data_IF_661379222047
#
_entry.id   IF_661379222047
#
_cell.length_a   1.000
_cell.length_b   1.000
_cell.length_c   1.000
_cell.angle_alpha   90.00
_cell.angle_beta   90.00
_cell.angle_gamma   90.00
#
_symmetry.space_group_name_H-M   'P 1'
#
loop_
_entity.id
_entity.type
_entity.pdbx_description
1 polymer ?
#
# COMPACT_ATOMS: atom_id res chain seq x y z
N UNK A 1 3.23 -21.64 -11.63
CA UNK A 1 1.62 -21.61 -12.19
C UNK A 1 2.02 -19.91 -12.65
N UNK A 2 1.70 -19.74 -14.39
CA UNK A 2 1.72 -18.80 -14.51
C UNK A 2 0.51 -17.77 -13.86
N UNK A 3 1.19 -16.54 -13.76
CA UNK A 3 0.00 -15.54 -12.85
C UNK A 3 -0.46 -14.62 -13.87
N UNK A 4 -1.75 -14.29 -14.61
CA UNK A 4 -1.80 -13.44 -15.32
C UNK A 4 -2.08 -11.76 -14.41
N UNK A 5 -1.32 -10.87 -15.20
CA UNK A 5 -1.32 -9.93 -14.34
C UNK A 5 -2.08 -8.89 -15.49
N UNK A 6 -2.51 -7.40 -15.42
CA UNK A 6 -2.90 -6.56 -16.25
C UNK A 6 -3.09 -5.44 -15.39
N UNK A 7 -3.66 -4.16 -16.46
CA UNK A 7 -3.95 -2.91 -16.28
C UNK A 7 -5.50 -3.09 -16.27
N UNK A 8 -6.06 -2.57 -15.30
CA UNK A 8 -7.58 -2.69 -15.61
C UNK A 8 -8.33 -1.36 -14.93
N UNK A 9 -9.48 -0.84 -15.21
CA UNK A 9 -10.54 0.15 -15.43
C UNK A 9 -11.90 -0.47 -14.40
N UNK A 10 -11.93 0.48 -13.13
CA UNK A 10 -13.19 -0.29 -12.50
C UNK A 10 -13.85 1.12 -11.85
N UNK A 11 -15.13 1.47 -12.76
CA UNK A 11 -15.71 2.64 -12.15
C UNK A 11 -14.50 4.12 -12.97
N UNK A 12 -14.17 4.69 -12.15
CA UNK A 12 -13.56 5.94 -12.73
C UNK A 12 -11.75 6.08 -12.02
N UNK A 13 -11.80 4.76 -11.91
CA UNK A 13 -10.40 3.69 -11.02
C UNK A 13 -9.94 3.47 -12.28
N UNK A 14 -8.57 3.40 -11.89
CA UNK A 14 -7.34 2.42 -12.81
C UNK A 14 -6.68 1.55 -11.61
N UNK A 15 -6.12 0.38 -11.90
CA UNK A 15 -4.93 0.02 -10.97
C UNK A 15 -4.59 -1.64 -12.02
N UNK A 16 -3.50 -1.90 -11.22
CA UNK A 16 -2.92 -3.51 -12.07
C UNK A 16 -3.78 -4.33 -10.99
N UNK A 17 -3.89 -5.49 -11.75
CA UNK A 17 -4.40 -6.46 -11.47
C UNK A 17 -3.84 -8.08 -12.10
N UNK A 18 -3.66 -8.45 -10.59
CA UNK A 18 -2.87 -9.73 -10.77
C UNK A 18 -3.51 -11.27 -10.10
N UNK A 19 -3.76 -12.51 -10.83
CA UNK A 19 -4.76 -13.21 -10.15
C UNK A 19 -3.95 -15.18 -10.56
N UNK A 20 -3.36 -15.51 -10.12
CA UNK A 20 -3.34 -17.08 -10.82
C UNK A 20 -4.54 -18.12 -11.84
N UNK A 21 -3.91 -17.84 -13.05
CA UNK A 21 -4.67 -18.03 -14.24
C UNK A 21 -5.33 -19.73 -14.63
N UNK A 22 -4.62 -20.68 -13.53
CA UNK A 22 -5.04 -21.63 -13.36
C UNK A 22 -6.38 -21.66 -12.06
N UNK A 23 -6.79 -20.85 -11.22
CA UNK A 23 -7.87 -21.07 -10.32
C UNK A 23 -8.90 -21.04 -11.02
N UNK A 24 -9.64 -22.23 -10.46
CA UNK A 24 -11.14 -22.70 -10.43
C UNK A 24 -12.02 -22.11 -9.65
N UNK A 25 -11.71 -21.10 -8.97
CA UNK A 25 -13.09 -20.60 -8.02
C UNK A 25 -12.21 -19.21 -7.19
N UNK A 26 -13.32 -18.61 -7.22
CA UNK A 26 -13.07 -17.21 -6.64
C UNK A 26 -11.48 -17.56 -5.40
N UNK A 27 -10.78 -16.54 -6.09
CA UNK A 27 -9.61 -16.43 -4.70
C UNK A 27 -10.00 -15.19 -3.77
N UNK A 28 -9.51 -15.58 -2.12
CA UNK A 28 -9.14 -14.52 -1.52
C UNK A 28 -8.03 -13.15 -2.00
N UNK A 29 -8.66 -12.11 -1.56
CA UNK A 29 -8.22 -10.63 -2.88
C UNK A 29 -7.27 -9.94 -1.23
N UNK A 30 -6.73 -9.21 -2.29
CA UNK A 30 -5.66 -8.16 -1.43
C UNK A 30 -5.41 -7.03 -2.38
N UNK A 31 -5.34 -6.04 -1.41
CA UNK A 31 -5.35 -4.62 -2.33
C UNK A 31 -4.03 -4.37 -1.71
N UNK A 32 -2.96 -3.99 -2.55
CA UNK A 32 -1.46 -3.82 -2.52
C UNK A 32 -1.29 -2.14 -2.91
N UNK A 33 -1.27 -1.41 -1.82
CA UNK A 33 -0.98 0.01 -1.73
C UNK A 33 0.24 0.51 -1.84
N UNK A 34 0.48 1.55 -2.91
CA UNK A 34 2.16 1.62 -3.58
C UNK A 34 2.78 2.64 -2.36
N UNK A 35 3.92 2.83 -2.66
CA UNK A 35 4.68 3.91 -1.83
C UNK A 35 4.39 5.18 -2.34
N UNK A 36 5.17 5.97 -2.61
CA UNK A 36 4.98 7.88 -3.00
C UNK A 36 5.46 7.65 -4.55
N UNK A 37 6.03 6.54 -4.75
CA UNK A 37 6.33 6.22 -6.50
C UNK A 37 5.27 5.66 -7.19
N UNK A 38 4.16 5.68 -6.99
CA UNK A 38 3.03 5.35 -7.77
C UNK A 38 2.99 3.58 -7.98
N UNK A 39 2.00 3.27 -8.44
CA UNK A 39 1.92 1.75 -9.26
C UNK A 39 3.15 1.77 -9.93
N UNK A 40 4.45 1.37 -10.12
CA UNK A 40 5.79 1.31 -11.02
C UNK A 40 5.72 -0.15 -11.04
N UNK A 41 6.76 -0.50 -11.86
CA UNK A 41 7.47 -2.21 -11.89
C UNK A 41 7.48 -3.05 -10.55
N UNK A 42 7.91 -2.33 -9.37
CA UNK A 42 8.11 -2.90 -8.28
C UNK A 42 6.68 -3.17 -7.55
N UNK A 43 6.02 -2.42 -7.77
CA UNK A 43 3.88 -2.71 -7.03
C UNK A 43 3.77 -3.63 -8.28
N UNK A 44 4.06 -3.54 -9.37
CA UNK A 44 3.37 -4.80 -10.08
C UNK A 44 3.96 -5.92 -9.54
N UNK A 45 5.36 -6.10 -9.76
CA UNK A 45 6.10 -7.30 -9.53
C UNK A 45 5.42 -7.92 -7.95
N UNK A 46 5.12 -7.13 -7.16
CA UNK A 46 4.88 -7.57 -5.93
C UNK A 46 3.48 -7.54 -6.06
N UNK A 47 2.50 -7.10 -6.66
CA UNK A 47 1.65 -7.63 -7.13
C UNK A 47 0.99 -9.49 -7.80
N UNK A 48 2.18 -9.54 -8.64
CA UNK A 48 2.52 -10.79 -8.50
C UNK A 48 2.70 -11.90 -8.54
N UNK A 49 3.54 -11.46 -6.93
CA UNK A 49 4.40 -12.12 -5.90
C UNK A 49 3.04 -12.76 -4.93
N UNK A 50 2.43 -12.06 -4.55
CA UNK A 50 1.18 -11.73 -3.82
C UNK A 50 0.30 -13.08 -4.62
N UNK A 51 -0.23 -12.94 -5.40
CA UNK A 51 -0.99 -13.21 -6.47
C UNK A 51 -0.35 -15.06 -6.67
N UNK A 52 0.66 -14.96 -7.02
CA UNK A 52 1.64 -16.53 -6.93
C UNK A 52 1.84 -17.45 -5.64
N UNK A 53 1.08 -16.39 -4.25
CA UNK A 53 1.33 -17.21 -2.91
C UNK A 53 -0.55 -17.58 -3.75
N UNK A 54 -1.38 -17.83 -4.02
CA UNK A 54 -2.95 -18.19 -3.82
C UNK A 54 -3.78 -17.21 -4.04
N UNK A 55 -3.96 -15.73 -3.95
CA UNK A 55 -4.71 -15.07 -3.89
C UNK A 55 -5.05 -13.79 -5.01
N UNK A 56 -6.00 -13.31 -4.99
CA UNK A 56 -5.74 -12.47 -6.37
C UNK A 56 -5.57 -10.90 -5.92
N UNK A 57 -4.58 -10.27 -6.41
CA UNK A 57 -4.40 -9.25 -6.14
C UNK A 57 -4.71 -7.67 -6.94
N UNK A 58 -4.49 -6.78 -6.45
CA UNK A 58 -5.18 -5.19 -7.03
C UNK A 58 -4.31 -3.96 -6.57
N UNK A 59 -3.07 -3.80 -7.62
CA UNK A 59 -2.74 -1.99 -6.81
C UNK A 59 -3.63 -0.97 -7.36
N UNK A 60 -4.30 -0.47 -6.73
CA UNK A 60 -5.38 0.87 -7.42
C UNK A 60 -3.99 1.66 -7.60
N UNK A 61 -4.18 2.10 -8.63
CA UNK A 61 -2.85 3.82 -9.09
C UNK A 61 -3.92 5.20 -8.29
N UNK A 62 -3.34 5.42 -7.15
CA UNK A 62 -3.51 6.83 -6.61
C UNK A 62 -3.17 7.60 -7.24
N UNK A 63 -2.59 8.05 -8.25
CA UNK A 63 -1.79 9.15 -9.14
C UNK A 63 -3.09 9.35 -10.17
N UNK A 64 -3.91 8.23 -10.82
CA UNK A 64 -5.01 8.33 -11.67
C UNK A 64 -6.05 9.40 -10.79
N UNK A 65 -6.58 9.91 -11.77
CA UNK A 65 -8.21 11.29 -11.49
C UNK A 65 -8.79 10.67 -12.80
N UNK A 66 -9.67 9.70 -12.63
CA UNK A 66 -10.74 9.85 -13.43
C UNK A 66 -10.13 8.28 -14.63
N UNK A 67 -9.30 8.22 -14.10
CA UNK A 67 -9.31 6.86 -14.56
C UNK A 67 -7.55 6.85 -15.49
N UNK A 68 -6.86 7.73 -15.34
CA UNK A 68 -5.90 8.33 -16.08
C UNK A 68 -5.02 9.65 -15.51
N UNK A 69 -3.31 8.90 -15.19
CA UNK A 69 -2.59 9.72 -14.60
C UNK A 69 -2.13 11.69 -15.13
N UNK A 70 -2.23 12.38 -14.47
CA UNK A 70 -2.23 13.56 -14.99
C UNK A 70 -0.78 13.54 -15.15
N UNK A 71 -0.53 14.46 -16.63
CA UNK A 71 1.01 14.22 -17.34
C UNK A 71 2.28 14.64 -16.08
N UNK A 72 1.69 15.07 -15.48
CA UNK A 72 3.15 15.46 -13.83
C UNK A 72 3.28 13.80 -13.23
N UNK A 73 2.47 13.06 -13.31
CA UNK A 73 2.68 11.91 -12.58
C UNK A 73 2.56 10.76 -13.39
N UNK A 74 2.97 10.38 -14.97
CA UNK A 74 3.08 9.47 -16.13
C UNK A 74 4.47 8.92 -15.63
N UNK A 75 4.31 7.35 -15.91
CA UNK A 75 5.28 6.73 -15.35
C UNK A 75 6.86 7.00 -15.82
N UNK A 76 6.92 7.85 -17.01
CA UNK A 76 7.74 8.23 -17.78
C UNK A 76 9.01 9.65 -16.47
N UNK A 77 7.95 10.41 -16.50
CA UNK A 77 7.94 11.32 -15.32
C UNK A 77 8.15 11.19 -14.23
N UNK A 78 7.78 10.17 -13.04
CA UNK A 78 8.15 10.03 -11.74
C UNK A 78 9.58 9.32 -12.17
N UNK A 79 9.55 8.36 -13.16
CA UNK A 79 11.33 7.47 -13.44
C UNK A 79 12.22 8.77 -13.52
N UNK A 80 12.04 9.64 -14.28
CA UNK A 80 13.23 10.55 -14.54
C UNK A 80 13.22 11.39 -12.92
N UNK A 81 12.06 11.74 -12.13
CA UNK A 81 12.42 12.34 -11.19
C UNK A 81 13.01 11.40 -10.15
N UNK A 82 12.99 10.49 -10.27
CA UNK A 82 13.38 9.23 -8.83
C UNK A 82 14.58 8.72 -9.58
N UNK A 83 15.13 8.83 -10.68
CA UNK A 83 16.86 8.79 -11.76
C UNK A 83 17.36 10.34 -11.16
N UNK A 84 16.99 11.33 -10.98
CA UNK A 84 17.63 12.44 -10.65
C UNK A 84 17.93 12.38 -9.05
N UNK A 85 16.66 12.36 -8.01
CA UNK A 85 17.27 11.82 -6.93
C UNK A 85 17.95 11.07 -6.56
N UNK A 86 18.32 9.71 -7.39
CA UNK A 86 19.31 8.98 -7.07
C UNK A 86 20.44 8.94 -7.09
N UNK A 87 20.63 10.56 -8.02
CA UNK A 87 22.24 11.33 -8.16
C UNK A 87 23.17 11.99 -7.27
N UNK A 88 21.66 12.21 -6.37
CA UNK A 88 22.30 12.75 -4.57
C UNK A 88 22.52 11.97 -3.90
N UNK A 89 23.84 12.18 -2.84
CA UNK A 89 24.22 11.15 -1.53
C UNK A 89 23.15 11.01 -0.94
N UNK A 90 23.06 9.91 -0.52
CA UNK A 90 21.32 9.23 0.24
C UNK A 90 21.76 9.91 1.15
N UNK A 91 22.43 10.79 2.23
CA UNK A 91 21.95 11.57 3.18
C UNK A 91 21.64 12.85 3.30
N UNK A 92 21.44 13.13 1.78
CA UNK A 92 21.10 14.38 0.66
C UNK A 92 19.93 13.93 0.75
N UNK A 93 19.31 13.13 0.29
CA UNK A 93 18.37 12.58 -1.12
C UNK A 93 17.05 13.95 -0.52
N UNK A 94 16.54 13.39 0.69
CA UNK A 94 15.21 14.23 0.95
C UNK A 94 15.87 15.34 1.78
N UNK A 95 17.05 16.12 1.55
CA UNK A 95 17.32 17.62 1.71
C UNK A 95 16.97 18.39 0.87
N UNK A 96 16.24 19.12 1.10
CA UNK A 96 15.56 20.36 0.55
C UNK A 96 16.55 21.39 -0.55
N UNK A 97 17.19 21.82 0.36
CA UNK A 97 18.68 22.72 -0.58
C UNK A 97 19.97 22.04 -1.10
N UNK A 98 19.97 21.01 -0.79
CA UNK A 98 20.87 19.55 -1.62
C UNK A 98 19.77 19.55 -2.92
N UNK A 99 19.04 19.28 -3.10
CA UNK A 99 17.73 18.92 -3.87
C UNK A 99 17.81 20.37 -4.95
N UNK A 100 17.55 20.95 -4.55
CA UNK A 100 17.70 22.40 -5.31
C UNK A 100 19.11 23.24 -5.96
N UNK A 101 19.98 22.97 -5.39
CA UNK A 101 21.37 22.94 -5.63
C UNK A 101 21.71 22.35 -6.76
N UNK A 102 20.78 20.79 -6.79
CA UNK A 102 21.25 19.91 -7.56
C UNK A 102 20.29 19.84 -9.28
N UNK A 103 19.39 20.54 -8.97
CA UNK A 103 18.43 20.80 -9.84
C UNK A 103 18.76 22.08 -10.53
N UNK A 104 19.49 22.99 -9.69
CA UNK A 104 20.22 24.21 -10.70
C UNK A 104 21.32 24.35 -11.67
N UNK A 105 21.22 22.86 -11.60
CA UNK A 105 22.82 22.69 -12.10
C UNK A 105 22.01 21.77 -13.88
N UNK A 106 21.17 21.66 -14.13
CA UNK A 106 19.74 21.05 -15.31
C UNK A 106 19.83 22.03 -16.23
N UNK A 107 19.33 21.66 -17.09
CA UNK A 107 18.86 22.23 -18.25
C UNK A 107 17.36 22.69 -17.54
N UNK A 108 17.41 24.22 -17.89
CA UNK A 108 16.19 24.88 -17.29
C UNK A 108 14.31 24.15 -18.01
N UNK A 109 14.02 23.31 -18.79
CA UNK A 109 13.26 22.02 -19.06
C UNK A 109 12.79 21.33 -18.36
N UNK A 110 13.98 20.31 -18.12
CA UNK A 110 14.52 19.31 -17.40
C UNK A 110 14.36 19.42 -15.90
N UNK A 111 14.60 20.80 -15.63
CA UNK A 111 14.56 21.06 -14.19
C UNK A 111 13.11 21.65 -13.66
N UNK A 112 12.17 22.50 -14.97
CA UNK A 112 11.03 22.05 -14.43
C UNK A 112 10.64 21.12 -14.23
N UNK A 113 10.10 19.89 -15.39
CA UNK A 113 9.67 18.87 -15.30
C UNK A 113 9.84 18.00 -14.05
N UNK A 114 10.59 17.83 -13.93
CA UNK A 114 11.41 17.26 -12.25
C UNK A 114 10.90 17.45 -10.84
N UNK A 115 10.87 19.45 -11.26
CA UNK A 115 10.31 19.82 -9.93
C UNK A 115 8.82 20.00 -10.22
N UNK A 116 8.20 19.91 -10.85
CA UNK A 116 6.62 20.09 -11.18
C UNK A 116 6.33 17.85 -10.57
N UNK A 117 6.88 17.42 -10.84
CA UNK A 117 6.59 15.81 -10.97
C UNK A 117 6.75 15.85 -9.44
N UNK A 118 8.14 15.93 -9.13
CA UNK A 118 8.58 16.13 -7.85
C UNK A 118 7.40 16.88 -6.36
N UNK A 119 7.11 18.09 -6.72
CA UNK A 119 5.64 18.40 -6.01
C UNK A 119 4.47 17.54 -5.93
N UNK A 120 4.38 17.37 -7.60
CA UNK A 120 2.88 16.85 -7.22
C UNK A 120 3.33 15.01 -6.57
N UNK A 121 3.92 14.47 -6.24
CA UNK A 121 3.99 13.17 -5.49
C UNK A 121 4.17 13.72 -4.29
N UNK A 122 4.84 14.67 -3.77
CA UNK A 122 5.12 15.30 -2.29
C UNK A 122 3.88 15.88 -1.63
N UNK A 123 2.88 16.49 -2.86
CA UNK A 123 1.89 16.91 -2.49
C UNK A 123 0.66 15.82 -2.05
N UNK A 124 0.75 14.43 -2.63
CA UNK A 124 0.18 14.00 -2.00
C UNK A 124 0.16 13.20 -0.46
N UNK A 125 0.79 13.24 0.44
CA UNK A 125 0.78 12.92 1.76
C UNK A 125 -0.29 13.67 2.56
N UNK A 126 0.16 14.80 1.79
CA UNK A 126 -1.17 15.89 2.32
C UNK A 126 -2.37 15.47 2.50
N UNK A 127 -2.75 14.63 1.11
CA UNK A 127 -4.04 14.43 0.84
C UNK A 127 -4.21 13.10 1.57
N UNK A 128 -3.62 12.23 2.32
CA UNK A 128 -4.28 10.82 2.61
C UNK A 128 -5.64 10.49 2.93
N UNK A 129 -6.20 11.42 3.95
CA UNK A 129 -7.71 10.67 4.14
C UNK A 129 -8.45 10.83 2.81
N UNK A 130 -8.22 11.33 1.56
CA UNK A 130 -8.92 11.89 0.53
C UNK A 130 -8.65 10.51 -0.42
N UNK A 131 -7.40 9.90 -0.38
CA UNK A 131 -6.83 8.40 -0.92
C UNK A 131 -7.74 7.49 -0.39
N UNK A 132 -8.90 7.25 0.57
CA UNK A 132 -9.03 5.80 1.32
C UNK A 132 -10.35 5.99 0.31
N UNK A 133 -11.25 7.06 -0.29
CA UNK A 133 -12.30 7.12 -1.18
C UNK A 133 -12.10 6.14 -2.27
N UNK A 134 -10.69 6.06 -2.91
CA UNK A 134 -10.48 5.74 -3.89
C UNK A 134 -10.01 3.79 -4.04
N UNK A 135 -9.39 3.89 -2.50
CA UNK A 135 -9.10 2.20 -2.38
C UNK A 135 -10.43 1.33 -1.32
N UNK A 136 -11.48 2.23 -1.38
CA UNK A 136 -12.84 1.36 -0.77
C UNK A 136 -13.47 1.76 -1.91
N UNK A 137 -13.37 1.91 -3.35
CA UNK A 137 -14.26 1.47 -4.92
C UNK A 137 -13.34 0.33 -4.84
N UNK A 138 -11.80 0.24 -4.99
CA UNK A 138 -11.02 -0.99 -5.17
C UNK A 138 -11.76 -2.13 -4.03
N UNK A 139 -11.79 -2.03 -3.11
CA UNK A 139 -12.79 -2.86 -2.10
C UNK A 139 -13.93 -2.71 -2.55
N UNK A 140 -14.93 -2.24 -3.18
CA UNK A 140 -16.54 -2.93 -3.70
C UNK A 140 -15.92 -3.36 -4.47
N UNK A 141 -14.94 -3.41 -5.61
CA UNK A 141 -15.03 -4.09 -7.21
C UNK A 141 -14.48 -4.94 -6.88
N UNK A 142 -13.46 -5.72 -5.85
CA UNK A 142 -12.80 -6.79 -5.39
C UNK A 142 -14.39 -7.64 -5.07
N UNK A 143 -14.86 -6.85 -3.86
CA UNK A 143 -15.90 -7.73 -2.72
C UNK A 143 -17.05 -8.28 -3.90
N UNK A 144 -17.60 -7.54 -4.96
CA UNK A 144 -18.74 -7.59 -5.54
C UNK A 144 -18.75 -7.64 -7.16
N UNK A 145 -17.86 -7.24 -7.66
CA UNK A 145 -18.44 -7.05 -8.87
C UNK A 145 -17.39 -8.23 -9.66
N UNK A 146 -15.96 -8.03 -9.49
CA UNK A 146 -15.03 -9.26 -10.02
C UNK A 146 -15.53 -10.69 -9.67
N UNK A 147 -15.27 -11.23 -10.69
CA UNK A 147 -15.38 -12.64 -10.63
C UNK A 147 -14.13 -13.46 -10.64
N UNK A 148 -13.69 -13.74 -10.05
CA UNK A 148 -12.06 -14.11 -9.66
C UNK A 148 -12.07 -13.83 -8.29
N UNK A 149 -13.43 -12.79 -7.65
CA UNK A 149 -12.54 -12.46 -6.04
C UNK A 149 -14.52 -12.35 -5.56
N UNK A 150 -15.39 -11.97 -6.37
CA UNK A 150 -16.44 -12.21 -5.80
C UNK A 150 -16.85 -12.79 -4.29
N UNK A 151 -17.73 -12.59 -3.12
CA UNK A 151 -17.51 -12.70 -2.16
C UNK A 151 -16.39 -13.28 -0.95
N UNK A 152 -15.62 -13.46 -1.75
CA UNK A 152 -14.56 -14.04 -0.80
C UNK A 152 -13.66 -12.85 0.23
N UNK A 153 -12.58 -13.00 0.90
CA UNK A 153 -12.14 -12.63 2.13
C UNK A 153 -11.37 -11.24 1.71
N UNK A 154 -10.99 -10.19 1.89
CA UNK A 154 -10.15 -9.49 1.13
C UNK A 154 -9.50 -8.40 2.21
N UNK A 155 -8.10 -8.84 1.94
CA UNK A 155 -7.10 -7.84 3.16
C UNK A 155 -6.58 -7.06 2.14
N UNK A 156 -5.70 -5.98 2.89
CA UNK A 156 -4.96 -5.14 2.29
C UNK A 156 -3.36 -5.01 3.09
N UNK A 157 -2.12 -4.68 2.01
CA UNK A 157 -1.13 -4.30 2.57
C UNK A 157 -0.49 -2.97 1.63
N UNK A 158 -0.07 -2.25 2.58
CA UNK A 158 0.74 -1.21 2.33
C UNK A 158 2.21 -0.83 2.86
N UNK A 159 2.58 0.49 1.41
CA UNK A 159 4.13 0.28 1.60
C UNK A 159 4.52 1.76 2.00
N UNK A 160 5.40 2.34 3.06
CA UNK A 160 5.18 3.42 3.42
C UNK A 160 4.17 4.94 3.26
N UNK A 161 3.92 5.77 2.83
CA UNK A 161 2.62 6.10 2.27
C UNK A 161 1.67 5.20 2.18
N UNK A 162 1.90 3.62 1.54
CA UNK A 162 0.46 3.12 1.51
C UNK A 162 0.55 1.93 2.84
N UNK A 163 1.34 2.38 3.52
CA UNK A 163 1.37 1.57 5.12
C UNK A 163 0.62 2.67 5.86
N UNK A 164 0.34 3.73 5.46
CA UNK A 164 -0.53 4.75 6.38
C UNK A 164 -2.06 4.77 6.14
N UNK A 165 -2.08 4.47 4.50
CA UNK A 165 -3.23 4.24 4.05
C UNK A 165 -3.93 2.96 4.14
N UNK A 166 -3.20 2.11 4.52
CA UNK A 166 -3.82 0.88 4.93
C UNK A 166 -3.93 0.36 6.32
N UNK A 167 -3.36 1.45 7.07
CA UNK A 167 -4.45 1.58 8.87
C UNK A 167 -5.15 2.71 8.41
N UNK A 168 -5.39 3.68 7.31
CA UNK A 168 -6.93 4.87 7.42
C UNK A 168 -7.69 3.75 6.87
N UNK A 169 -7.36 2.92 5.75
CA UNK A 169 -8.51 2.10 5.38
C UNK A 169 -9.37 0.75 6.65
N UNK A 170 -8.23 0.16 7.16
CA UNK A 170 -8.67 -0.66 8.30
C UNK A 170 -9.96 0.46 9.41
N UNK A 171 -9.60 1.59 9.50
CA UNK A 171 -10.69 2.77 10.38
C UNK A 171 -11.88 2.49 9.48
N UNK A 172 -11.69 2.74 8.26
CA UNK A 172 -12.74 3.57 7.54
C UNK A 172 -13.82 2.26 6.74
N UNK A 173 -13.02 0.67 6.43
CA UNK A 173 -13.48 0.03 5.76
C UNK A 173 -14.23 -1.13 6.70
N UNK A 174 -15.32 -1.00 6.92
CA UNK A 174 -15.75 -2.61 8.04
C UNK A 174 -15.63 -3.58 7.10
N UNK A 175 -15.59 -4.03 5.63
CA UNK A 175 -15.65 -5.25 4.65
C UNK A 175 -13.92 -5.72 4.85
N UNK A 176 -13.22 -4.83 5.49
CA UNK A 176 -12.16 -5.08 5.28
C UNK A 176 -11.98 -6.46 6.64
N UNK A 177 -10.85 -7.86 5.85
CA UNK A 177 -11.17 -9.02 6.80
C UNK A 177 -9.30 -8.97 7.18
N UNK A 178 -8.45 -8.41 6.88
CA UNK A 178 -7.01 -8.11 7.42
C UNK A 178 -6.56 -6.66 6.92
N UNK A 179 -5.56 -6.09 7.92
CA UNK A 179 -4.66 -5.20 6.81
C UNK A 179 -3.04 -5.50 7.44
N UNK A 180 -2.22 -4.83 6.40
CA UNK A 180 -0.86 -4.85 6.88
C UNK A 180 0.00 -3.32 6.51
N UNK A 181 1.00 -3.37 7.29
CA UNK A 181 1.47 -1.96 7.34
C UNK A 181 2.73 -2.31 7.28
N UNK A 182 3.34 -1.91 6.00
CA UNK A 182 5.43 -1.63 6.02
C UNK A 182 5.29 -0.36 6.26
N UNK A 183 6.39 0.04 7.47
CA UNK A 183 6.61 1.10 7.55
C UNK A 183 5.87 2.41 7.35
N UNK A 184 4.89 2.22 7.80
CA UNK A 184 3.57 3.41 7.57
C UNK A 184 3.14 3.67 8.48
N UNK A 185 2.79 5.44 8.95
CA UNK A 185 2.41 5.76 9.87
C UNK A 185 1.25 5.71 10.64
N UNK A 186 0.95 5.44 11.73
CA UNK A 186 -0.37 5.41 12.68
C UNK A 186 -1.61 5.95 12.09
N UNK A 187 -2.54 5.32 12.30
CA UNK A 187 -3.96 6.32 12.11
C UNK A 187 -4.16 7.14 13.71
N UNK A 188 -4.94 7.99 13.53
CA UNK A 188 -5.47 8.99 14.01
C UNK A 188 -5.92 8.27 15.25
N UNK A 189 -5.59 8.15 16.63
CA UNK A 189 -5.94 7.62 17.81
C UNK A 189 -7.70 7.64 17.42
N UNK A 190 -8.29 8.69 17.47
CA UNK A 190 -9.98 8.29 17.99
C UNK A 190 -10.80 7.83 16.40
N UNK A 191 -9.72 7.13 15.76
CA UNK A 191 -10.22 6.43 14.48
C UNK A 191 -10.10 5.06 15.43
N UNK A 192 -9.24 4.55 15.52
CA UNK A 192 -8.50 3.42 15.89
C UNK A 192 -10.09 2.27 16.56
N UNK A 193 -10.93 2.81 17.05
CA UNK A 193 -12.11 2.03 17.70
C UNK A 193 -12.74 1.72 16.44
N UNK A 194 -13.26 2.07 15.56
CA UNK A 194 -13.68 1.55 14.38
C UNK A 194 -12.95 0.57 13.58
N UNK A 195 -11.64 -0.21 13.83
CA UNK A 195 -10.80 -1.26 12.89
C UNK A 195 -11.82 -2.47 13.24
N UNK A 196 -12.13 -3.07 12.40
CA UNK A 196 -13.08 -4.20 12.44
C UNK A 196 -11.93 -5.62 12.38
N UNK A 197 -11.45 -5.42 12.02
CA UNK A 197 -9.66 -6.20 11.03
C UNK A 197 -9.23 -6.49 12.27
N UNK A 198 -8.32 -7.60 12.02
CA UNK A 198 -6.74 -7.71 12.78
C UNK A 198 -5.48 -7.02 11.76
N UNK A 199 -4.90 -6.34 12.86
CA UNK A 199 -3.64 -5.76 11.68
C UNK A 199 -2.55 -6.40 12.41
N UNK A 200 -1.37 -6.40 10.82
CA UNK A 200 -0.31 -6.33 11.40
C UNK A 200 0.74 -5.17 10.90
N UNK A 201 1.61 -4.95 11.43
CA UNK A 201 2.80 -3.60 10.99
C UNK A 201 4.22 -4.64 11.34
N UNK A 202 5.29 -3.92 9.91
CA UNK A 202 6.34 -4.62 9.78
C UNK A 202 7.28 -2.88 9.66
N UNK A 203 8.47 -2.91 10.93
CA UNK A 203 8.55 -1.79 10.70
C UNK A 203 10.43 -1.86 10.59
N UNK A 204 11.42 -1.23 11.00
CA UNK A 204 12.68 -0.91 10.91
C UNK A 204 12.85 -0.43 11.61
N UNK A 205 13.69 -0.75 12.74
CA UNK A 205 14.54 0.12 14.03
C UNK A 205 14.75 1.27 13.51
N UNK A 206 15.42 1.60 12.56
CA UNK A 206 15.77 3.08 12.33
C UNK A 206 15.12 4.05 11.59
N UNK A 207 13.82 3.85 11.50
CA UNK A 207 12.79 4.75 11.11
C UNK A 207 12.28 5.14 12.24
N UNK A 208 13.00 6.23 13.04
CA UNK A 208 12.60 6.62 14.51
C UNK A 208 11.43 7.21 13.96
N UNK A 209 11.01 8.39 13.23
CA UNK A 209 9.75 8.97 12.92
C UNK A 209 8.70 7.85 12.64
N UNK A 210 8.60 7.27 11.91
CA UNK A 210 7.49 6.24 11.73
C UNK A 210 7.15 5.54 13.27
N UNK A 211 8.61 5.09 13.70
CA UNK A 211 8.15 4.30 14.93
C UNK A 211 7.52 4.99 16.13
N UNK A 212 7.86 6.37 16.07
CA UNK A 212 7.40 7.16 17.48
C UNK A 212 5.72 7.08 17.35
N UNK A 213 5.12 6.76 16.75
CA UNK A 213 3.38 6.88 16.75
C UNK A 213 3.15 5.21 17.31
N UNK A 214 3.98 4.44 16.83
CA UNK A 214 4.07 2.34 16.77
C UNK A 214 3.51 2.19 18.30
N UNK A 215 3.59 2.33 19.55
CA UNK A 215 3.36 2.32 20.68
C UNK A 215 2.14 2.73 20.98
N UNK A 216 2.14 4.20 20.88
CA UNK A 216 0.48 5.04 21.14
C UNK A 216 -0.72 4.08 20.08
N UNK A 217 -0.54 3.50 18.84
CA UNK A 217 -1.36 3.16 17.97
C UNK A 217 -1.37 1.48 18.86
N UNK A 218 -0.15 0.83 19.04
CA UNK A 218 -0.65 -0.29 20.02
C UNK A 218 -1.81 -0.65 21.60
N UNK A 219 -1.17 0.52 22.30
CA UNK A 219 -2.00 0.98 23.53
C UNK A 219 -3.54 1.00 22.53
N UNK A 220 -3.47 2.08 21.90
CA UNK A 220 -5.33 2.42 21.56
C UNK A 220 -5.84 1.14 21.25
N UNK A 221 -5.05 0.32 20.17
CA UNK A 221 -5.80 -0.97 19.67
C UNK A 221 -6.00 -2.18 20.76
N UNK A 222 -5.06 -2.12 21.39
CA UNK A 222 -5.52 -2.75 22.71
C UNK A 222 -6.85 -2.49 23.74
N UNK A 223 -6.67 -0.72 24.42
CA UNK A 223 -8.00 0.12 24.88
C UNK A 223 -9.01 -1.26 24.05
N UNK A 224 -9.19 -0.97 22.74
CA UNK A 224 -10.55 -0.55 22.09
C UNK A 224 -10.61 -2.55 22.27
N UNK A 225 -9.61 -3.58 22.08
CA UNK A 225 -10.11 -4.64 22.75
C UNK A 225 -9.68 -5.67 20.96
N UNK A 226 -8.64 -4.72 19.58
CA UNK A 226 -8.08 -4.98 18.60
C UNK A 226 -7.30 -5.68 18.79
N UNK A 227 -6.98 -6.69 17.70
CA UNK A 227 -5.54 -7.63 17.46
C UNK A 227 -5.03 -6.71 16.14
N UNK A 228 -3.50 -6.44 17.23
CA UNK A 228 -2.20 -5.41 16.20
C UNK A 228 -1.07 -6.29 16.78
N UNK A 229 -0.65 -7.06 15.55
CA UNK A 229 0.92 -7.53 15.95
C UNK A 229 1.60 -6.93 15.38
N UNK A 230 3.02 -6.53 15.94
CA UNK A 230 3.82 -5.84 15.21
C UNK A 230 5.58 -6.33 15.33
N UNK A 231 6.20 -6.22 14.26
CA UNK A 231 7.83 -6.46 14.44
C UNK A 231 8.25 -5.27 14.06
N UNK A 232 9.72 -5.33 14.64
CA UNK A 232 10.53 -4.08 14.32
C UNK A 232 11.63 -4.72 14.15
N UNK A 233 12.54 -4.39 13.31
CA UNK A 233 13.81 -5.11 12.52
C UNK A 233 15.09 -4.37 12.82
N UNK A 234 15.70 -4.86 13.63
CA UNK A 234 16.99 -4.55 14.23
C UNK A 234 17.79 -3.95 13.17
N UNK A 235 18.64 -2.75 13.16
CA UNK A 235 18.97 -2.21 11.67
C UNK A 235 18.44 -1.68 10.68
N UNK A 236 17.16 -2.25 10.65
CA UNK A 236 16.83 -2.12 9.12
C UNK A 236 16.04 -0.42 9.49
N UNK A 237 16.23 0.07 7.49
CA UNK A 237 15.73 1.56 7.65
C UNK A 237 14.24 1.82 6.99
N UNK A 238 14.04 2.90 7.04
CA UNK A 238 12.76 3.11 6.17
C UNK A 238 12.98 2.18 4.84
N UNK A 239 11.18 1.85 4.14
CA UNK A 239 11.58 0.88 3.44
C UNK A 239 12.60 -0.21 2.69
N UNK A 240 12.95 -0.63 4.15
CA UNK A 240 13.54 -2.21 3.68
C UNK A 240 13.20 -2.87 3.12
N UNK A 241 11.86 -3.28 3.28
CA UNK A 241 11.11 -4.43 2.05
C UNK A 241 11.17 -4.01 0.26
N UNK A 242 11.50 -3.09 0.05
CA UNK A 242 11.62 -2.72 -1.45
C UNK A 242 12.76 -3.22 -1.71
N UNK A 243 12.91 -4.16 -2.83
CA UNK A 243 14.59 -4.55 -3.10
C UNK A 243 14.79 -4.10 -4.36
N UNK A 244 14.23 -2.83 -4.77
CA UNK A 244 15.02 -1.83 -5.78
C UNK A 244 15.35 -0.70 -5.09
N UNK A 245 15.00 -0.30 -3.89
CA UNK A 245 15.91 0.51 -2.83
C UNK A 245 17.30 0.05 -2.06
N UNK A 246 17.89 1.28 -2.49
CA UNK A 246 19.42 1.27 -1.58
C UNK A 246 19.42 0.61 0.07
N UNK A 247 18.18 0.58 0.46
CA UNK A 247 18.35 0.67 1.87
C UNK A 247 17.58 -1.10 2.24
N UNK A 248 17.25 -2.19 1.44
CA UNK A 248 16.97 -2.99 0.99
C UNK A 248 17.40 -3.97 1.79
N UNK A 249 16.77 -4.79 2.92
CA UNK A 249 17.01 -5.62 4.10
C UNK A 249 16.75 -7.03 3.42
N UNK A 250 17.70 -8.09 3.08
CA UNK A 250 17.12 -8.93 2.92
C UNK A 250 16.68 -10.27 4.54
N UNK A 251 17.12 -9.77 5.02
CA UNK A 251 16.65 -10.92 6.11
C UNK A 251 15.47 -10.67 6.86
N UNK A 252 15.19 -9.17 6.82
CA UNK A 252 13.78 -8.27 7.68
C UNK A 252 12.95 -8.46 6.45
N UNK A 253 13.05 -8.41 5.24
CA UNK A 253 12.12 -8.56 3.82
C UNK A 253 11.81 -10.34 4.15
N UNK A 254 12.32 -11.51 4.15
CA UNK A 254 12.52 -12.59 4.34
C UNK A 254 11.63 -12.89 5.33
N UNK A 255 11.81 -12.46 6.49
CA UNK A 255 10.89 -12.40 7.71
C UNK A 255 9.48 -11.66 7.96
N UNK A 256 9.52 -10.80 6.89
CA UNK A 256 8.31 -10.13 7.02
C UNK A 256 7.63 -10.34 5.98
N UNK A 257 7.83 -11.66 4.82
CA UNK A 257 7.17 -11.59 3.74
C UNK A 257 6.39 -13.21 4.59
N UNK A 258 7.32 -13.88 4.99
CA UNK A 258 6.85 -14.83 5.87
C UNK A 258 5.49 -14.87 6.77
N UNK A 259 5.80 -14.19 7.58
CA UNK A 259 4.93 -13.43 8.67
C UNK A 259 3.66 -13.07 7.52
N UNK A 260 3.86 -12.01 6.65
CA UNK A 260 2.80 -11.22 6.38
C UNK A 260 2.13 -12.60 5.48
N UNK A 261 2.10 -13.56 4.58
CA UNK A 261 1.85 -14.52 4.67
C UNK A 261 1.01 -15.68 5.29
N UNK A 262 1.61 -15.91 6.72
CA UNK A 262 1.02 -16.60 7.62
C UNK A 262 -0.27 -15.75 8.38
N UNK A 263 -0.29 -14.11 8.50
CA UNK A 263 -1.62 -13.94 8.74
C UNK A 263 -2.52 -13.56 7.84
N UNK A 264 -1.91 -13.50 6.43
CA UNK A 264 -3.35 -13.97 5.30
C UNK A 264 -3.52 -15.16 5.59
N UNK A 265 -3.00 -16.26 5.83
CA UNK A 265 -3.36 -17.66 5.46
C UNK A 265 -4.24 -17.82 6.57
N UNK A 266 -4.79 -17.47 7.67
CA UNK A 266 -4.92 -17.17 8.87
C UNK A 266 -6.46 -16.59 8.79
N UNK A 267 -6.41 -15.44 8.18
CA UNK A 267 -7.41 -13.99 8.29
C UNK A 267 -7.93 -13.98 6.55
N UNK A 268 -7.51 -14.50 5.59
CA UNK A 268 -7.76 -14.68 4.64
C UNK A 268 -8.58 -15.93 4.18
N UNK A 269 -8.84 -16.90 4.72
CA UNK A 269 -9.08 -18.18 4.44
C UNK A 269 -10.41 -17.98 3.67
N UNK A 270 -9.83 -19.40 2.75
CA UNK A 270 -11.07 -19.42 1.51
C UNK A 270 -13.15 -19.57 1.64
N UNK A 271 -13.77 -18.90 1.50
CA UNK A 271 -15.02 -19.00 2.12
C UNK A 271 -15.63 -18.73 3.07
N UNK A 272 -14.29 -17.58 3.64
CA UNK A 272 -14.98 -16.68 4.82
C UNK A 272 -15.87 -15.10 4.60
N UNK A 273 -16.57 -14.96 3.65
CA UNK A 273 -16.92 -13.75 3.59
C UNK A 273 -17.64 -13.51 5.03
N UNK A 274 -17.60 -12.35 5.65
CA UNK A 274 -18.39 -11.78 7.02
C UNK A 274 -19.49 -11.83 6.39
N UNK A 275 -21.05 -12.66 7.23
CA UNK A 275 -21.93 -12.63 6.61
C UNK A 275 -22.69 -11.34 7.14
N UNK A 276 -22.81 -9.85 5.95
CA UNK A 276 -23.58 -9.20 6.07
C UNK A 276 -24.45 -9.02 7.21
N UNK A 277 -24.28 -8.61 7.89
CA UNK A 277 -25.25 -8.64 9.09
C UNK A 277 -26.50 -6.90 8.43
N UNK A 278 -27.16 -7.77 7.36
CA UNK A 278 -28.32 -7.01 7.31
C UNK A 278 -29.14 -6.68 8.69
N UNK A 279 -29.70 -5.38 8.73
CA UNK A 279 -30.57 -5.33 9.42
C UNK A 279 -31.94 -5.95 9.46
N UNK A 280 -32.58 -6.75 10.53
CA UNK A 280 -33.59 -7.64 9.84
C UNK A 280 -34.58 -7.11 10.39
N UNK A 281 -35.44 -7.12 9.13
CA UNK A 281 -36.68 -6.75 8.77
C UNK A 281 -37.53 -7.58 10.03
N UNK A 282 -37.56 -6.86 10.91
CA UNK A 282 -38.68 -7.37 12.03
C UNK A 282 -40.21 -6.90 11.15
N UNK A 283 -40.68 -8.45 11.30
CA UNK A 283 -42.23 -8.68 10.61
C UNK A 283 -43.05 -8.00 12.37
#
# INVERSE_FOLDING_TARGET
>A
MPIHGEWISYGDQSGYFAFPERATKPLPSVIVIQEIWGVNAQIEELTKRIAAAGYAALAPDLFSVDGKRPPALEAARIEEAVAFMGTLPAEKRFDPAAREEALGRLEPATRARISETHGAMWSTPGRLPALVAPLRAAVAHLRHERSETKGQSLGCVGFCMGGGLSALLACEEPELDAAAIFYGSSPPAEKVASIACPVIGFYGAMDQRVNAGVPGFAASMREAGKMFEYHVYEGANHAFFNETGAVYDVNASRDAWARLMSFYSKHLAEGKAKESALPGHGS
#
